data_IF_499123942739
#
_entry.id   IF_499123942739
#
_cell.length_a   1.000
_cell.length_b   1.000
_cell.length_c   1.000
_cell.angle_alpha   90.00
_cell.angle_beta   90.00
_cell.angle_gamma   90.00
#
_symmetry.space_group_name_H-M   'P 1'
#
loop_
_entity.id
_entity.type
_entity.pdbx_description
1 polymer ?
#
# COMPACT_ATOMS: atom_id res chain seq x y z
N UNK A 1 -1.79 54.82 36.56
CA UNK A 1 -0.69 54.15 35.95
C UNK A 1 -1.00 52.48 35.77
N UNK A 2 -3.02 52.48 36.03
CA UNK A 2 -3.40 50.71 36.11
C UNK A 2 -3.62 50.57 34.63
N UNK A 3 -3.74 51.23 33.47
CA UNK A 3 -4.05 51.00 32.27
C UNK A 3 -3.01 50.09 31.89
N UNK A 4 -1.93 50.52 31.78
CA UNK A 4 -0.63 49.89 31.02
C UNK A 4 0.10 48.02 31.31
N UNK A 5 -0.85 47.78 32.61
CA UNK A 5 -0.62 46.46 32.80
C UNK A 5 -1.39 45.74 32.68
N UNK A 6 -2.56 45.61 32.86
CA UNK A 6 -3.72 44.98 31.74
C UNK A 6 -3.26 45.28 30.49
N UNK A 7 -2.72 45.68 29.32
CA UNK A 7 -2.60 45.40 28.42
C UNK A 7 -1.79 44.84 27.98
N UNK A 8 -0.22 44.38 29.07
CA UNK A 8 0.67 43.71 28.99
C UNK A 8 -0.06 42.20 29.15
N UNK A 9 -0.20 42.19 30.32
CA UNK A 9 -1.01 40.08 30.59
C UNK A 9 -2.06 39.86 29.84
N UNK A 10 -2.56 40.66 28.96
CA UNK A 10 -3.70 40.28 27.76
C UNK A 10 -2.41 39.99 26.82
N UNK A 11 -1.87 40.68 26.21
CA UNK A 11 -0.55 40.16 25.20
C UNK A 11 0.26 39.32 25.38
N UNK A 12 0.62 39.10 27.00
CA UNK A 12 1.49 37.64 27.30
C UNK A 12 0.48 36.51 27.25
N UNK A 13 -1.08 36.13 27.21
CA UNK A 13 -1.79 35.65 27.37
C UNK A 13 -2.15 35.15 25.91
N UNK A 14 -2.59 36.04 25.05
CA UNK A 14 -2.88 35.92 23.47
C UNK A 14 -1.39 35.28 22.47
N UNK A 15 -0.17 35.53 23.15
CA UNK A 15 1.18 34.92 22.49
C UNK A 15 1.10 33.67 22.95
N UNK A 16 0.81 33.29 23.98
CA UNK A 16 1.03 31.93 24.75
C UNK A 16 0.04 31.02 23.88
N UNK A 17 -1.23 31.39 24.00
CA UNK A 17 -1.91 30.62 23.07
C UNK A 17 -1.75 30.28 21.55
N UNK A 18 -1.10 31.59 20.64
CA UNK A 18 -0.99 31.62 19.82
C UNK A 18 0.25 30.83 19.03
N UNK A 19 1.49 30.52 19.95
CA UNK A 19 2.60 29.61 20.53
C UNK A 19 2.07 28.25 20.21
N UNK A 20 0.86 27.87 21.22
CA UNK A 20 0.03 26.33 20.93
C UNK A 20 -0.52 26.16 19.64
N UNK A 21 -1.07 27.15 19.40
CA UNK A 21 -1.71 27.23 17.94
C UNK A 21 -1.18 26.43 17.20
N UNK A 22 0.12 27.56 17.00
CA UNK A 22 1.45 27.13 15.91
C UNK A 22 1.48 25.79 15.89
N UNK A 23 2.39 25.39 17.67
CA UNK A 23 2.51 23.47 17.28
C UNK A 23 1.67 23.09 17.30
N UNK A 24 0.49 22.96 17.82
CA UNK A 24 -0.73 21.64 17.16
C UNK A 24 -1.00 21.80 16.17
N UNK A 25 -1.00 22.87 15.02
CA UNK A 25 -1.26 23.35 13.25
C UNK A 25 -0.07 22.65 12.98
N UNK A 26 1.27 22.51 13.46
CA UNK A 26 2.39 22.20 12.90
C UNK A 26 2.34 20.30 12.62
N UNK A 27 1.72 19.76 13.98
CA UNK A 27 2.00 18.47 14.13
C UNK A 27 0.96 17.89 13.46
N UNK A 28 -0.37 18.58 13.74
CA UNK A 28 -1.43 18.40 12.66
C UNK A 28 -0.53 18.04 11.26
N UNK A 29 0.14 19.11 10.58
CA UNK A 29 0.64 19.15 8.96
C UNK A 29 1.26 18.13 8.78
N UNK A 30 1.86 17.73 10.05
CA UNK A 30 3.66 16.49 10.05
C UNK A 30 2.73 15.43 9.86
N UNK A 31 1.48 15.17 10.74
CA UNK A 31 0.97 13.82 11.11
C UNK A 31 -0.08 13.51 9.42
N UNK A 32 -0.93 14.78 9.19
CA UNK A 32 -1.22 14.28 7.64
C UNK A 32 -0.06 14.41 6.46
N UNK A 33 0.83 14.44 6.32
CA UNK A 33 1.88 14.95 5.80
C UNK A 33 2.42 12.76 5.71
N UNK A 34 2.88 12.29 6.59
CA UNK A 34 3.01 11.00 7.12
C UNK A 34 1.89 9.84 7.08
N UNK A 35 0.79 10.34 7.10
CA UNK A 35 -0.39 9.37 6.69
C UNK A 35 -0.10 9.36 5.27
N UNK A 36 -0.65 10.44 4.16
CA UNK A 36 -0.18 10.57 3.10
C UNK A 36 1.00 10.13 2.53
N UNK A 37 1.86 9.81 2.90
CA UNK A 37 3.28 9.70 2.46
C UNK A 37 2.76 7.75 2.46
N UNK A 38 2.47 7.35 3.38
CA UNK A 38 2.27 5.93 4.14
C UNK A 38 1.26 5.27 2.95
N UNK A 39 0.07 6.16 2.10
CA UNK A 39 -0.90 5.67 1.32
C UNK A 39 -0.20 5.78 -0.32
N UNK A 40 1.04 6.57 -0.56
CA UNK A 40 1.51 6.45 -1.63
C UNK A 40 1.86 4.89 -1.68
N UNK A 41 3.08 4.47 -0.83
CA UNK A 41 4.27 4.08 -0.81
C UNK A 41 3.51 2.78 -0.40
N UNK A 42 2.55 2.15 0.04
CA UNK A 42 1.73 1.06 -0.81
C UNK A 42 1.10 1.16 -1.15
N UNK A 43 0.48 1.64 -3.08
CA UNK A 43 0.04 1.66 -3.71
C UNK A 43 0.99 1.50 -4.90
N UNK A 44 2.56 2.26 -4.92
CA UNK A 44 3.20 2.22 -5.99
C UNK A 44 3.79 1.00 -5.96
N UNK A 45 3.76 0.10 -4.29
CA UNK A 45 4.50 -1.22 -4.41
C UNK A 45 3.25 -1.95 -4.89
N UNK A 46 2.27 -1.58 -5.05
CA UNK A 46 1.29 -2.93 -5.84
C UNK A 46 1.55 -2.48 -7.29
N UNK A 47 1.52 -1.34 -7.70
CA UNK A 47 1.83 -1.04 -9.29
C UNK A 47 2.91 -1.57 -10.10
N UNK A 48 3.87 -1.74 -9.18
CA UNK A 48 5.21 -2.39 -9.49
C UNK A 48 5.11 -3.56 -9.70
N UNK A 49 4.38 -4.71 -8.82
CA UNK A 49 4.42 -6.34 -8.64
C UNK A 49 3.27 -6.16 -10.26
N UNK A 50 2.21 -5.41 -10.50
CA UNK A 50 1.15 -5.42 -11.66
C UNK A 50 1.80 -5.43 -12.64
N UNK A 51 2.56 -4.27 -13.16
CA UNK A 51 3.01 -3.94 -13.72
C UNK A 51 4.56 -5.73 -13.82
N UNK A 52 5.14 -5.94 -13.32
CA UNK A 52 6.07 -6.71 -13.27
C UNK A 52 5.25 -8.23 -13.63
N UNK A 53 3.84 -8.13 -13.48
CA UNK A 53 3.01 -9.26 -14.01
C UNK A 53 2.69 -9.34 -14.90
N UNK A 54 2.48 -8.26 -15.30
CA UNK A 54 2.10 -7.93 -16.84
C UNK A 54 3.03 -7.88 -17.91
N UNK A 55 4.25 -8.06 -17.79
CA UNK A 55 5.49 -7.76 -18.44
C UNK A 55 5.76 -9.24 -18.25
N UNK A 56 5.73 -10.03 -17.29
CA UNK A 56 6.11 -11.51 -17.36
C UNK A 56 5.15 -12.40 -18.01
N UNK A 57 3.77 -12.10 -18.05
CA UNK A 57 2.72 -12.28 -18.98
C UNK A 57 2.99 -12.41 -20.53
N UNK A 58 3.06 -10.94 -20.24
CA UNK A 58 3.90 -10.75 -21.88
C UNK A 58 4.51 -11.56 -22.74
N UNK A 59 5.78 -11.31 -21.86
CA UNK A 59 6.94 -12.06 -22.61
C UNK A 59 6.56 -13.52 -22.54
N UNK A 60 6.12 -14.39 -21.17
CA UNK A 60 5.54 -15.92 -21.73
C UNK A 60 4.80 -15.60 -23.19
N UNK A 61 3.68 -15.08 -23.36
CA UNK A 61 2.95 -14.95 -24.58
C UNK A 61 3.50 -14.53 -25.97
N UNK A 62 4.81 -13.94 -25.52
CA UNK A 62 5.78 -13.92 -26.98
C UNK A 62 6.62 -14.91 -27.09
N UNK A 63 7.34 -15.53 -25.76
CA UNK A 63 7.97 -16.74 -25.76
C UNK A 63 7.20 -17.96 -26.66
N UNK A 64 6.29 -18.12 -26.37
CA UNK A 64 5.50 -19.34 -26.93
C UNK A 64 5.40 -19.15 -28.63
N UNK A 65 5.86 -17.78 -29.11
CA UNK A 65 5.45 -17.65 -30.41
C UNK A 65 6.44 -18.53 -31.20
N UNK A 66 7.68 -18.82 -31.25
CA UNK A 66 9.16 -19.18 -31.71
C UNK A 66 8.72 -20.45 -31.94
N UNK A 67 7.78 -21.59 -31.23
CA UNK A 67 7.83 -22.86 -31.17
C UNK A 67 7.61 -23.06 -32.49
N UNK A 68 7.92 -23.99 -33.63
CA UNK A 68 6.95 -24.82 -35.06
C UNK A 68 6.79 -25.72 -34.55
N UNK A 69 5.29 -26.05 -34.54
CA UNK A 69 4.44 -27.45 -34.31
C UNK A 69 3.69 -27.65 -33.26
N UNK A 70 2.32 -28.06 -33.37
CA UNK A 70 1.96 -27.96 -32.18
C UNK A 70 1.58 -28.98 -31.00
N UNK A 71 2.62 -29.99 -31.29
CA UNK A 71 2.91 -31.20 -30.04
C UNK A 71 4.20 -29.94 -29.30
N UNK A 72 4.86 -29.59 -29.95
CA UNK A 72 5.75 -28.83 -29.28
C UNK A 72 5.29 -27.63 -27.99
N UNK A 73 4.19 -27.47 -28.54
CA UNK A 73 4.03 -26.05 -27.65
C UNK A 73 3.67 -26.32 -25.88
N UNK A 74 3.37 -27.53 -25.30
CA UNK A 74 3.27 -27.53 -24.21
C UNK A 74 4.31 -27.64 -23.53
N UNK A 75 5.31 -28.39 -24.10
CA UNK A 75 6.82 -28.61 -23.08
C UNK A 75 7.69 -27.45 -23.37
N UNK A 76 7.57 -26.91 -24.21
CA UNK A 76 8.31 -25.54 -24.35
C UNK A 76 7.96 -24.44 -23.48
N UNK A 77 6.43 -24.26 -23.29
CA UNK A 77 5.57 -23.57 -22.46
C UNK A 77 6.22 -23.96 -21.07
N UNK A 78 6.25 -25.18 -20.78
CA UNK A 78 6.51 -25.84 -19.48
C UNK A 78 7.83 -25.40 -19.12
N UNK A 79 8.71 -25.74 -20.13
CA UNK A 79 10.35 -25.41 -19.84
C UNK A 79 10.37 -23.62 -19.65
N UNK A 80 9.89 -22.95 -20.22
CA UNK A 80 9.48 -21.22 -20.29
C UNK A 80 9.22 -20.90 -18.88
N UNK A 81 8.22 -21.68 -18.73
CA UNK A 81 7.68 -21.24 -16.97
C UNK A 81 8.41 -21.97 -15.89
N UNK A 82 8.84 -23.19 -15.78
CA UNK A 82 10.09 -23.52 -15.42
C UNK A 82 11.78 -22.66 -15.30
N UNK A 83 11.87 -21.60 -16.65
CA UNK A 83 12.95 -20.98 -16.14
C UNK A 83 12.69 -19.39 -15.32
N UNK A 84 11.33 -19.32 -15.95
CA UNK A 84 10.79 -18.16 -15.58
C UNK A 84 10.84 -18.00 -13.95
N UNK A 85 10.65 -19.27 -13.05
CA UNK A 85 9.85 -19.10 -11.76
C UNK A 85 11.09 -18.99 -11.53
N UNK A 86 12.55 -18.88 -11.75
CA UNK A 86 13.74 -18.66 -11.19
C UNK A 86 13.80 -16.89 -10.41
N UNK A 87 12.92 -16.09 -11.21
CA UNK A 87 12.94 -14.84 -10.89
C UNK A 87 12.79 -14.51 -9.46
N UNK A 88 13.77 -13.90 -8.80
CA UNK A 88 13.34 -13.00 -7.41
C UNK A 88 11.82 -12.86 -7.55
N UNK A 89 11.29 -13.48 -6.08
CA UNK A 89 9.82 -12.68 -5.76
C UNK A 89 8.87 -13.29 -6.23
N UNK A 90 8.95 -14.49 -7.34
CA UNK A 90 7.91 -15.41 -8.07
C UNK A 90 8.02 -16.86 -6.95
N UNK A 91 6.53 -16.95 -6.42
CA UNK A 91 6.69 -18.15 -6.15
C UNK A 91 6.32 -19.36 -7.24
N UNK A 92 5.38 -19.53 -8.03
CA UNK A 92 5.12 -20.14 -9.29
C UNK A 92 4.41 -19.21 -10.16
N UNK A 93 4.73 -20.28 -11.18
CA UNK A 93 3.39 -20.19 -12.30
C UNK A 93 2.89 -21.31 -12.86
N UNK A 94 1.41 -20.99 -13.19
CA UNK A 94 0.75 -21.73 -13.84
C UNK A 94 -0.43 -21.25 -14.58
N UNK A 95 -0.69 -22.15 -15.80
CA UNK A 95 -1.59 -22.08 -17.07
C UNK A 95 -2.65 -23.33 -16.39
N UNK A 96 -3.28 -22.75 -16.91
CA UNK A 96 -4.87 -23.42 -16.54
C UNK A 96 -5.92 -23.48 -17.45
N UNK A 97 -7.18 -24.47 -17.58
CA UNK A 97 -7.91 -24.57 -18.66
C UNK A 97 -9.08 -23.54 -17.39
N UNK A 98 -10.27 -23.71 -18.36
CA UNK A 98 -11.09 -22.51 -17.96
C UNK A 98 -11.69 -23.41 -16.33
N UNK A 99 -11.72 -25.07 -16.84
CA UNK A 99 -12.42 -25.28 -14.75
C UNK A 99 -10.95 -25.37 -13.70
N UNK A 100 -9.94 -25.27 -14.29
CA UNK A 100 -8.93 -24.71 -13.34
C UNK A 100 -7.82 -26.17 -12.83
N UNK A 101 -7.72 -27.00 -14.57
CA UNK A 101 -7.10 -27.51 -14.50
C UNK A 101 -6.14 -27.57 -15.04
N UNK A 102 -4.43 -27.79 -14.36
CA UNK A 102 -2.99 -27.25 -14.88
C UNK A 102 -2.92 -27.91 -15.77
N UNK A 103 -2.29 -26.94 -17.23
CA UNK A 103 -1.97 -27.42 -18.43
C UNK A 103 -0.22 -27.51 -18.45
N UNK A 104 0.21 -26.06 -17.70
CA UNK A 104 1.40 -26.04 -17.26
C UNK A 104 1.57 -25.82 -16.30
N UNK A 105 2.81 -26.11 -15.24
CA UNK A 105 3.12 -25.40 -14.08
C UNK A 105 4.49 -24.77 -13.99
N UNK A 106 5.46 -24.48 -13.13
CA UNK A 106 6.58 -23.78 -12.65
C UNK A 106 7.21 -24.80 -12.27
N UNK A 107 6.35 -25.83 -11.52
CA UNK A 107 7.05 -27.12 -10.87
C UNK A 107 6.25 -28.53 -11.23
N UNK A 108 6.65 -29.12 -11.94
CA UNK A 108 6.78 -30.19 -13.15
C UNK A 108 5.24 -31.43 -12.62
N UNK A 109 5.85 -31.05 -11.43
CA UNK A 109 4.24 -32.52 -10.20
C UNK A 109 3.39 -31.67 -9.94
N UNK A 110 2.86 -30.56 -10.02
CA UNK A 110 1.52 -30.08 -10.68
C UNK A 110 0.81 -30.22 -11.64
N UNK A 111 1.66 -30.29 -12.90
CA UNK A 111 0.90 -30.36 -13.76
C UNK A 111 -0.55 -31.26 -13.60
N UNK A 112 -1.54 -31.64 -14.63
CA UNK A 112 -2.77 -32.00 -14.38
C UNK A 112 -3.77 -32.45 -13.32
N UNK A 113 -3.10 -31.47 -12.35
CA UNK A 113 -3.48 -31.46 -10.83
C UNK A 113 -4.48 -29.94 -11.39
N UNK A 114 -6.10 -29.79 -10.29
CA UNK A 114 -6.62 -28.70 -10.31
C UNK A 114 -6.33 -27.85 -9.28
N UNK A 115 -5.74 -27.23 -10.13
CA UNK A 115 -5.60 -25.45 -9.42
C UNK A 115 -6.78 -24.78 -8.22
N UNK A 116 -7.74 -24.93 -9.00
CA UNK A 116 -8.84 -24.01 -8.70
C UNK A 116 -10.47 -25.07 -9.07
N UNK A 117 -10.87 -25.02 -8.06
CA UNK A 117 -12.69 -25.64 -8.52
C UNK A 117 -13.19 -24.92 -9.77
N UNK A 118 -13.77 -25.52 -10.84
CA UNK A 118 -14.69 -24.90 -11.31
C UNK A 118 -15.50 -23.48 -11.12
N UNK A 119 -16.07 -23.93 -9.65
CA UNK A 119 -16.76 -22.69 -9.12
C UNK A 119 -15.83 -21.63 -8.97
N UNK A 120 -14.40 -21.76 -8.31
CA UNK A 120 -13.57 -20.77 -7.97
C UNK A 120 -13.03 -19.87 -9.36
N UNK A 121 -13.01 -20.75 -10.62
CA UNK A 121 -12.76 -20.29 -11.77
C UNK A 121 -13.50 -19.27 -11.95
N UNK A 122 -14.92 -19.34 -12.07
CA UNK A 122 -16.52 -18.57 -12.65
C UNK A 122 -16.65 -17.15 -11.53
N UNK A 123 -15.95 -17.23 -10.15
CA UNK A 123 -15.69 -16.63 -9.35
C UNK A 123 -14.86 -15.79 -9.30
N UNK A 124 -13.16 -15.93 -10.16
CA UNK A 124 -12.67 -14.98 -10.35
C UNK A 124 -12.81 -14.01 -11.58
N UNK A 125 -13.93 -13.76 -12.31
CA UNK A 125 -14.20 -13.28 -13.72
C UNK A 125 -13.20 -13.00 -14.50
N UNK A 126 -12.44 -13.73 -14.64
CA UNK A 126 -10.92 -14.06 -15.61
C UNK A 126 -11.37 -12.89 -16.90
N UNK A 127 -10.83 -11.88 -16.85
CA UNK A 127 -10.56 -11.10 -18.47
C UNK A 127 -9.99 -10.91 -19.02
N UNK A 128 -9.28 -9.91 -19.58
CA UNK A 128 -8.32 -9.90 -20.34
C UNK A 128 -6.99 -8.91 -19.79
N UNK A 129 -7.57 -7.99 -19.09
CA UNK A 129 -6.89 -7.54 -18.21
C UNK A 129 -6.47 -8.13 -17.08
N UNK A 130 -5.46 -7.91 -16.27
CA UNK A 130 -4.83 -8.24 -15.37
C UNK A 130 -5.61 -8.07 -14.18
N UNK A 131 -5.82 -9.25 -13.83
CA UNK A 131 -6.34 -8.83 -12.04
C UNK A 131 -5.32 -9.65 -11.13
N UNK A 132 -5.64 -8.81 -9.83
CA UNK A 132 -4.56 -9.39 -8.67
C UNK A 132 -5.46 -9.90 -7.30
N UNK A 133 -5.28 -10.95 -6.59
CA UNK A 133 -6.11 -10.97 -5.03
C UNK A 133 -4.86 -11.45 -4.42
N UNK A 134 -4.78 -11.27 -3.05
CA UNK A 134 -3.80 -12.38 -2.10
C UNK A 134 -4.79 -13.19 -1.98
N UNK A 135 -3.65 -14.30 -1.73
CA UNK A 135 -3.69 -15.69 -1.34
C UNK A 135 -2.89 -15.61 0.17
N UNK A 136 -3.98 -16.60 1.47
CA UNK A 136 -3.00 -16.32 2.70
C UNK A 136 -2.14 -17.78 2.45
N UNK A 137 -3.42 -18.57 1.83
CA UNK A 137 -2.18 -20.51 2.26
C UNK A 137 -1.78 -20.56 1.15
N UNK A 138 -1.29 -21.63 0.78
CA UNK A 138 -0.36 -21.86 2.00
C UNK A 138 0.86 -21.05 2.59
N UNK A 139 0.96 -20.35 1.10
CA UNK A 139 1.82 -19.07 1.93
C UNK A 139 1.29 -17.49 1.35
N UNK A 140 1.86 -16.46 2.42
CA UNK A 140 1.25 -15.64 1.62
C UNK A 140 2.12 -14.74 0.27
N UNK A 141 0.50 -14.44 -0.35
CA UNK A 141 1.13 -14.27 -2.12
C UNK A 141 0.30 -13.84 -2.67
N UNK A 142 0.95 -12.46 -3.81
CA UNK A 142 0.12 -12.23 -4.50
C UNK A 142 -0.01 -12.31 -5.54
N UNK A 143 -1.58 -13.30 -6.32
CA UNK A 143 -1.90 -14.07 -7.21
C UNK A 143 -2.28 -12.71 -8.23
N UNK A 144 -1.60 -13.07 -9.54
CA UNK A 144 -1.99 -12.10 -10.60
C UNK A 144 -2.58 -13.18 -11.97
N UNK A 145 -3.95 -13.19 -12.61
CA UNK A 145 -4.41 -13.80 -13.19
C UNK A 145 -4.90 -13.20 -14.23
N UNK A 146 -5.10 -13.37 -15.56
CA UNK A 146 -5.73 -13.41 -16.24
C UNK A 146 -5.86 -14.49 -17.80
N UNK A 147 -6.83 -14.18 -18.50
CA UNK A 147 -6.82 -14.56 -19.96
C UNK A 147 -5.66 -14.81 -21.05
N UNK A 148 -5.12 -16.34 -20.64
CA UNK A 148 -4.02 -16.29 -22.19
C UNK A 148 -4.01 -16.64 -22.79
N UNK A 149 -3.49 -15.35 -24.01
CA UNK A 149 -3.53 -15.87 -25.27
C UNK A 149 -1.97 -15.83 -25.65
N UNK A 150 -1.83 -17.00 -26.39
CA UNK A 150 -0.60 -17.45 -27.07
C UNK A 150 -0.90 -16.72 -28.55
N UNK A 151 0.34 -15.79 -28.37
CA UNK A 151 0.59 -15.26 -30.24
C UNK A 151 0.31 -16.15 -31.09
N UNK A 152 -0.48 -16.53 -32.00
CA UNK A 152 -0.55 -17.60 -32.89
C UNK A 152 -0.36 -16.90 -33.99
N UNK A 153 0.59 -17.24 -35.01
CA UNK A 153 1.61 -16.71 -36.06
C UNK A 153 0.41 -17.10 -37.40
N UNK A 154 -0.86 -17.71 -37.27
CA UNK A 154 -1.51 -17.82 -38.24
C UNK A 154 -2.50 -16.36 -38.84
N UNK A 155 -2.38 -15.17 -37.75
CA UNK A 155 -2.95 -14.01 -38.21
C UNK A 155 -2.01 -12.73 -39.06
N UNK A 156 -0.75 -13.21 -39.06
CA UNK A 156 0.13 -12.30 -39.67
C UNK A 156 0.32 -12.67 -41.14
N UNK A 157 -0.38 -11.95 -41.87
CA UNK A 157 -0.29 -12.03 -43.45
C UNK A 157 -0.52 -12.87 -44.09
N UNK A 158 -1.69 -13.50 -44.76
CA UNK A 158 -2.02 -13.98 -46.28
C UNK A 158 -3.13 -12.74 -46.61
N UNK A 159 -2.01 -12.39 -47.20
CA UNK A 159 -2.73 -11.61 -49.00
C UNK A 159 -2.57 -12.63 -49.67
N UNK A 160 -3.85 -13.21 -49.79
CA UNK A 160 -4.57 -13.19 -51.35
C UNK A 160 -4.45 -14.75 -51.25
N UNK A 161 -5.68 -15.34 -51.84
CA UNK A 161 -6.08 -16.53 -52.85
C UNK A 161 -6.17 -18.02 -51.57
N UNK A 162 -7.39 -18.21 -51.97
CA UNK A 162 -7.96 -18.97 -52.36
C UNK A 162 -8.07 -20.05 -51.88
N UNK A 163 -8.23 -20.34 -50.40
CA UNK A 163 -9.14 -21.46 -49.81
C UNK A 163 -10.30 -21.66 -49.00
N UNK A 164 -11.40 -21.92 -50.23
CA UNK A 164 -12.59 -21.78 -49.50
C UNK A 164 -13.07 -22.82 -48.99
N UNK A 165 -11.99 -23.84 -47.91
CA UNK A 165 -12.54 -25.21 -47.85
C UNK A 165 -12.09 -26.10 -46.21
N UNK A 166 -11.75 -24.74 -45.51
CA UNK A 166 -11.24 -25.60 -44.53
C UNK A 166 -11.13 -24.47 -43.33
N UNK A 167 -12.53 -23.90 -43.07
CA UNK A 167 -12.47 -22.66 -42.12
C UNK A 167 -13.11 -23.53 -40.72
N UNK A 168 -13.31 -24.85 -40.45
CA UNK A 168 -14.22 -25.43 -39.99
C UNK A 168 -12.84 -26.25 -38.32
N UNK A 169 -11.84 -25.92 -39.16
CA UNK A 169 -11.12 -26.34 -38.26
C UNK A 169 -9.89 -25.54 -37.31
N UNK A 170 -10.56 -24.27 -37.52
CA UNK A 170 -10.44 -22.98 -36.04
C UNK A 170 -10.67 -24.02 -34.86
N UNK A 171 -9.53 -24.97 -34.77
CA UNK A 171 -9.59 -25.48 -33.37
C UNK A 171 -9.89 -24.21 -32.39
N UNK A 172 -11.24 -24.27 -31.71
CA UNK A 172 -11.45 -23.27 -30.22
C UNK A 172 -10.34 -24.06 -29.00
N UNK A 173 -10.01 -22.58 -29.43
CA UNK A 173 -8.69 -22.57 -28.31
C UNK A 173 -9.80 -22.86 -26.80
N UNK A 174 -9.59 -23.89 -26.53
CA UNK A 174 -10.12 -23.91 -24.97
C UNK A 174 -9.20 -22.64 -24.27
N UNK A 175 -10.24 -21.55 -23.66
CA UNK A 175 -9.96 -20.48 -23.43
C UNK A 175 -8.81 -20.77 -21.78
N UNK A 176 -7.67 -20.57 -21.95
CA UNK A 176 -6.45 -20.43 -21.08
C UNK A 176 -6.86 -19.36 -19.96
N UNK A 177 -6.33 -19.22 -18.93
CA UNK A 177 -5.82 -19.04 -17.70
C UNK A 177 -4.11 -18.71 -17.41
N UNK A 178 -4.07 -17.75 -17.02
CA UNK A 178 -2.02 -17.63 -16.94
C UNK A 178 -2.70 -16.85 -15.13
N UNK A 179 -1.70 -17.54 -14.45
CA UNK A 179 -1.55 -16.91 -12.69
C UNK A 179 -0.10 -17.47 -12.53
N UNK A 180 0.01 -15.93 -12.02
CA UNK A 180 1.94 -15.71 -11.14
C UNK A 180 1.51 -15.45 -10.15
N UNK A 181 2.11 -15.72 -9.04
CA UNK A 181 2.23 -15.90 -7.69
C UNK A 181 3.85 -15.60 -7.15
N UNK A 182 4.23 -14.22 -6.55
CA UNK A 182 4.56 -13.31 -5.82
C UNK A 182 4.62 -13.66 -5.07
N UNK A 183 5.67 -13.87 -3.60
CA UNK A 183 6.23 -13.81 -2.43
C UNK A 183 5.65 -12.15 -2.26
N UNK A 184 4.47 -12.46 -0.60
CA UNK A 184 4.10 -11.02 -0.72
C UNK A 184 4.79 -10.70 0.51
N UNK A 185 5.47 -11.35 1.67
CA UNK A 185 6.16 -11.17 2.74
C UNK A 185 7.29 -10.53 3.18
N UNK A 186 7.95 -10.13 1.93
CA UNK A 186 8.63 -8.77 1.98
C UNK A 186 7.23 -7.49 1.98
N UNK A 187 6.20 -7.30 1.32
CA UNK A 187 5.59 -6.03 1.38
C UNK A 187 4.77 -6.53 2.19
N UNK A 188 4.52 -7.47 2.87
CA UNK A 188 3.73 -7.56 4.33
C UNK A 188 4.79 -7.09 5.69
N UNK A 189 6.05 -7.45 5.73
CA UNK A 189 6.85 -6.93 6.58
C UNK A 189 6.73 -5.28 6.30
N UNK A 190 7.33 -5.06 4.82
CA UNK A 190 7.24 -2.95 4.61
C UNK A 190 5.91 -2.69 5.06
N UNK A 191 5.15 -3.14 5.21
CA UNK A 191 3.46 -2.50 5.34
C UNK A 191 3.87 -2.70 7.17
N UNK A 192 3.63 -3.42 7.82
CA UNK A 192 4.33 -4.19 9.37
C UNK A 192 4.76 -3.10 10.05
N UNK A 193 6.08 -2.24 9.56
CA UNK A 193 7.34 -2.00 9.85
C UNK A 193 6.56 -0.34 9.41
N UNK A 194 5.96 0.03 8.40
CA UNK A 194 5.43 1.38 8.27
C UNK A 194 4.35 1.34 9.21
N UNK A 195 3.05 0.92 9.60
CA UNK A 195 2.52 0.62 10.64
C UNK A 195 2.95 1.31 12.14
N UNK A 196 3.84 0.35 12.13
CA UNK A 196 4.44 0.75 13.60
C UNK A 196 5.29 1.39 13.68
N UNK A 197 6.06 2.58 12.10
CA UNK A 197 6.40 3.91 12.91
C UNK A 197 5.65 4.70 12.38
N UNK A 198 4.44 5.04 11.91
CA UNK A 198 3.16 5.41 11.90
C UNK A 198 2.53 5.60 13.34
N UNK A 199 1.99 4.28 14.26
CA UNK A 199 1.94 4.88 15.35
C UNK A 199 2.63 5.26 16.43
N UNK A 200 4.03 4.75 16.39
CA UNK A 200 5.18 5.88 17.14
C UNK A 200 5.19 7.20 16.88
N UNK A 201 4.70 7.43 15.11
CA UNK A 201 5.08 9.06 15.08
C UNK A 201 3.86 9.48 15.53
N UNK A 202 2.91 9.38 15.51
CA UNK A 202 1.50 9.40 16.30
C UNK A 202 1.10 9.72 17.36
N UNK A 203 1.93 8.60 18.22
CA UNK A 203 2.49 8.62 19.36
C UNK A 203 2.81 9.57 20.05
N UNK A 204 3.84 10.18 19.59
CA UNK A 204 4.64 10.78 19.44
C UNK A 204 4.31 12.59 19.27
N UNK A 205 3.63 12.55 18.37
CA UNK A 205 2.61 13.79 17.94
C UNK A 205 1.98 14.33 19.31
N UNK A 206 0.83 12.96 19.58
CA UNK A 206 -0.08 13.29 20.84
C UNK A 206 1.25 13.45 22.23
N UNK A 207 1.68 12.83 22.58
CA UNK A 207 2.51 13.24 23.73
C UNK A 207 3.30 14.52 23.46
N UNK A 208 4.34 15.49 22.72
CA UNK A 208 3.78 16.82 22.22
C UNK A 208 2.71 17.56 22.52
N UNK A 209 1.37 17.29 22.05
CA UNK A 209 0.04 18.36 22.25
C UNK A 209 0.07 18.38 23.90
N UNK A 210 -0.08 16.98 24.50
CA UNK A 210 -0.08 16.51 25.94
C UNK A 210 0.58 17.45 26.65
N UNK A 211 2.34 17.43 26.14
CA UNK A 211 2.96 18.20 26.84
C UNK A 211 2.87 19.23 26.95
N UNK A 212 2.78 20.54 25.71
CA UNK A 212 2.23 21.87 25.46
C UNK A 212 0.82 21.94 26.30
N UNK A 213 -0.13 21.12 26.56
CA UNK A 213 -0.85 22.10 27.74
C UNK A 213 -0.87 21.48 29.09
N UNK A 214 -0.04 20.69 29.06
CA UNK A 214 0.57 20.59 30.73
C UNK A 214 1.24 21.74 31.27
N UNK A 215 2.27 22.05 30.52
CA UNK A 215 3.44 23.32 30.32
C UNK A 215 2.39 24.49 30.15
N UNK A 216 1.53 24.83 29.70
CA UNK A 216 0.48 26.03 29.52
C UNK A 216 -0.03 26.03 31.17
N UNK A 217 -0.79 24.62 31.14
CA UNK A 217 -1.47 24.46 32.89
C UNK A 217 -0.78 25.10 34.06
N UNK A 218 0.20 24.44 34.18
CA UNK A 218 1.32 24.88 34.90
C UNK A 218 1.63 26.35 35.13
N UNK A 219 2.31 27.02 33.75
CA UNK A 219 2.46 28.48 33.52
C UNK A 219 1.46 29.17 33.85
N UNK A 220 -0.03 28.98 33.97
CA UNK A 220 -1.17 29.49 34.07
C UNK A 220 -1.17 29.52 35.90
N UNK A 221 -0.88 28.20 36.48
CA UNK A 221 -1.36 28.27 37.98
C UNK A 221 -0.40 28.92 38.60
N UNK A 222 1.27 29.15 37.89
CA UNK A 222 2.74 29.75 38.46
C UNK A 222 2.32 31.18 38.25
N UNK A 223 1.24 31.82 37.31
CA UNK A 223 1.38 33.14 37.24
C UNK A 223 0.39 33.43 38.09
N UNK A 224 -0.72 33.10 38.61
CA UNK A 224 -2.01 33.01 39.34
C UNK A 224 -1.97 33.05 40.78
N UNK A 225 -0.48 32.43 41.66
CA UNK A 225 0.14 31.85 42.51
C UNK A 225 1.44 33.54 42.56
N UNK A 226 1.73 33.85 41.69
CA UNK A 226 3.00 35.03 42.13
C UNK A 226 2.44 36.60 42.39
N UNK A 227 0.87 36.49 41.70
CA UNK A 227 -0.28 37.60 41.70
C UNK A 227 -0.68 37.85 42.71
N UNK A 228 -0.98 36.83 43.43
CA UNK A 228 -1.36 37.00 44.76
C UNK A 228 0.04 36.99 46.07
N UNK A 229 0.97 36.58 45.73
CA UNK A 229 2.05 37.14 46.70
C UNK A 229 2.33 38.37 46.71
N UNK A 230 2.27 38.68 45.57
CA UNK A 230 2.32 40.33 45.15
C UNK A 230 1.29 41.39 45.74
N UNK A 231 0.38 40.78 45.97
CA UNK A 231 -0.85 41.45 46.08
C UNK A 231 -0.93 41.44 47.90
N UNK A 232 -0.14 40.10 48.89
CA UNK A 232 0.07 39.92 49.81
C UNK A 232 0.54 40.80 50.17
N UNK A 233 1.94 41.07 49.33
CA UNK A 233 2.92 41.81 49.80
C UNK A 233 2.09 43.43 50.12
N UNK A 234 1.71 43.77 48.99
CA UNK A 234 1.20 45.32 48.67
C UNK A 234 0.52 45.46 49.79
N UNK A 235 -0.37 44.74 50.30
CA UNK A 235 -1.20 44.86 51.46
C UNK A 235 -0.65 44.95 52.91
N UNK A 236 0.30 44.27 53.10
CA UNK A 236 1.70 44.39 53.95
C UNK A 236 2.16 45.66 54.06
N UNK A 237 2.72 46.06 52.84
CA UNK A 237 3.32 47.67 52.95
C UNK A 237 1.95 48.96 53.04
N UNK A 238 1.16 48.57 52.76
CA UNK A 238 0.06 49.56 53.26
C UNK A 238 -0.34 49.65 54.59
N UNK A 239 -0.49 48.50 55.67
CA UNK A 239 -0.50 48.28 56.83
C UNK A 239 0.34 48.91 57.82
N UNK A 240 1.20 48.82 57.05
CA UNK A 240 2.81 49.12 57.95
C UNK A 240 3.11 50.60 57.53
N UNK A 241 2.61 51.38 56.30
CA UNK A 241 1.81 53.10 56.41
C UNK A 241 1.43 53.59 57.58
N UNK A 242 -0.02 53.07 57.53
CA UNK A 242 -0.74 53.08 58.46
C UNK A 242 -0.43 53.17 59.83
N UNK A 243 0.39 52.19 59.85
CA UNK A 243 1.03 51.92 61.56
C UNK A 243 1.80 52.94 61.50
N UNK A 244 2.47 53.14 61.21
CA UNK A 244 3.40 54.64 61.48
C UNK A 244 2.68 56.39 61.33
N UNK A 245 1.70 56.36 60.86
CA UNK A 245 0.91 57.41 61.07
C UNK A 245 -0.12 57.54 62.45
N UNK A 246 0.00 56.54 62.79
CA UNK A 246 -1.16 56.53 64.52
C UNK A 246 0.30 56.82 65.35
#
# INVERSE_FOLDING_TARGET
>A
MKIKSLSRDAAAGALSWLLTGTVVLLVMLFSAMIVRDYGRETTAARQTIEEKGSVLIRALESGTRVGMGMRMHHAQLQALLEEMAWQPGVLWFAVTDENGKIIAHSDPQQVGKTLYSPAQMRALAVGEQARWRRLSEPQPALEIYRHFRPLNPARGHHMGMMNRGNSALAQATVPQVIFIAFDSRELDAAQARGQRNMAIMLGAAALVIAATILAQFWFRRYRRSRKQLLEAMARKEKLVALGHLA
#
